data_IF_777479273484
#
_entry.id   IF_777479273484
#
_cell.length_a   1.000
_cell.length_b   1.000
_cell.length_c   1.000
_cell.angle_alpha   90.00
_cell.angle_beta   90.00
_cell.angle_gamma   90.00
#
_symmetry.space_group_name_H-M   'P 1'
#
loop_
_entity.id
_entity.type
_entity.pdbx_description
1 polymer ?
#
# COMPACT_ATOMS: atom_id res chain seq x y z
N UNK A 1 -4.62 -18.80 9.43
CA UNK A 1 -5.75 -19.29 8.31
C UNK A 1 -5.66 -20.98 8.31
N UNK A 2 -6.93 -21.14 7.91
CA UNK A 2 -6.93 -22.66 7.59
C UNK A 2 -6.58 -22.90 6.09
N UNK A 3 -6.24 -24.40 5.78
CA UNK A 3 -5.64 -24.79 4.43
C UNK A 3 -6.94 -24.43 3.10
N UNK A 4 -8.02 -24.86 3.55
CA UNK A 4 -8.76 -24.12 2.52
C UNK A 4 -8.39 -22.37 2.08
N UNK A 5 -8.41 -21.79 3.45
CA UNK A 5 -8.22 -20.48 2.97
C UNK A 5 -6.76 -20.08 2.36
N UNK A 6 -5.75 -20.88 2.33
CA UNK A 6 -4.54 -20.67 2.18
C UNK A 6 -4.72 -21.27 0.05
N UNK A 7 -5.70 -22.02 -0.25
CA UNK A 7 -5.62 -22.83 -1.24
C UNK A 7 -6.78 -21.61 -2.19
N UNK A 8 -7.40 -21.36 -1.72
CA UNK A 8 -8.42 -20.32 -2.21
C UNK A 8 -7.41 -18.51 -2.27
N UNK A 9 -6.90 -18.63 -1.25
CA UNK A 9 -5.56 -17.23 -1.74
C UNK A 9 -4.46 -17.42 -2.92
N UNK A 10 -4.35 -18.57 -2.80
CA UNK A 10 -3.07 -18.96 -3.91
C UNK A 10 -3.68 -19.02 -5.20
N UNK A 11 -4.89 -19.60 -5.30
CA UNK A 11 -5.75 -19.53 -6.61
C UNK A 11 -5.91 -17.79 -7.00
N UNK A 12 -6.58 -17.40 -6.38
CA UNK A 12 -7.06 -15.77 -7.02
C UNK A 12 -5.91 -15.05 -6.88
N UNK A 13 -4.46 -15.66 -5.99
CA UNK A 13 -2.82 -14.97 -5.98
C UNK A 13 -2.44 -15.02 -7.34
N UNK A 14 -2.67 -16.47 -7.62
CA UNK A 14 -2.14 -16.17 -9.19
C UNK A 14 -2.74 -15.65 -10.46
N UNK A 15 -4.31 -15.47 -10.49
CA UNK A 15 -5.20 -14.66 -11.44
C UNK A 15 -4.48 -13.57 -11.62
N UNK A 16 -4.40 -12.80 -10.17
CA UNK A 16 -4.24 -11.44 -10.01
C UNK A 16 -3.35 -10.77 -10.23
N UNK A 17 -1.64 -12.00 -10.18
CA UNK A 17 -0.69 -11.90 -10.67
C UNK A 17 -0.35 -11.84 -12.37
N UNK A 18 -1.19 -12.40 -12.88
CA UNK A 18 -1.57 -12.49 -14.13
C UNK A 18 -2.38 -11.08 -14.70
N UNK A 19 -3.51 -10.79 -14.49
CA UNK A 19 -3.71 -9.63 -14.65
C UNK A 19 -3.00 -8.22 -14.21
N UNK A 20 -2.56 -8.19 -13.26
CA UNK A 20 -1.72 -7.61 -12.87
C UNK A 20 -0.61 -6.84 -13.92
N UNK A 21 0.05 -8.21 -14.50
CA UNK A 21 1.43 -7.79 -15.10
C UNK A 21 0.61 -7.85 -16.79
N UNK A 22 -0.64 -8.05 -16.97
CA UNK A 22 -1.29 -7.40 -18.38
C UNK A 22 -1.35 -6.08 -18.48
N UNK A 23 -1.57 -5.40 -17.13
CA UNK A 23 -1.46 -4.04 -17.36
C UNK A 23 0.06 -3.35 -16.94
N UNK A 24 0.89 -3.92 -17.51
CA UNK A 24 2.31 -3.51 -17.32
C UNK A 24 2.91 -3.57 -16.26
N UNK A 25 2.53 -3.83 -14.88
CA UNK A 25 2.98 -4.21 -13.21
C UNK A 25 3.88 -5.22 -13.33
N UNK A 26 4.96 -4.98 -12.44
CA UNK A 26 5.25 -6.48 -12.08
C UNK A 26 4.64 -6.81 -11.06
N UNK A 27 4.56 -8.41 -10.98
CA UNK A 27 3.47 -8.86 -9.91
C UNK A 27 4.22 -10.11 -9.15
N UNK A 28 4.14 -10.71 -8.10
CA UNK A 28 4.93 -11.58 -7.18
C UNK A 28 4.03 -11.88 -6.61
N UNK A 29 3.16 -13.49 -6.08
CA UNK A 29 3.00 -13.90 -5.00
C UNK A 29 3.65 -14.84 -4.14
N UNK A 30 3.58 -14.56 -2.78
CA UNK A 30 4.73 -15.23 -1.80
C UNK A 30 3.33 -15.59 -1.18
N UNK A 31 3.25 -16.86 -0.12
CA UNK A 31 2.27 -17.56 0.73
C UNK A 31 2.33 -16.64 1.68
N UNK A 32 3.39 -16.30 2.46
CA UNK A 32 3.70 -16.11 3.76
C UNK A 32 4.25 -14.57 3.70
N UNK A 33 4.15 -14.03 4.96
CA UNK A 33 5.02 -12.96 5.41
C UNK A 33 6.50 -12.76 4.94
N UNK A 34 7.30 -14.35 5.61
CA UNK A 34 8.49 -14.30 5.34
C UNK A 34 9.20 -14.40 3.98
N UNK A 35 8.07 -14.84 2.76
CA UNK A 35 8.70 -15.06 2.23
C UNK A 35 8.69 -14.25 0.98
N UNK A 36 7.47 -13.33 1.46
CA UNK A 36 6.82 -11.79 1.03
C UNK A 36 8.45 -10.78 1.30
N UNK A 37 8.49 -10.91 2.60
CA UNK A 37 9.62 -10.35 3.07
C UNK A 37 11.12 -10.15 2.38
N UNK A 38 11.65 -11.44 1.69
CA UNK A 38 12.74 -11.87 0.78
C UNK A 38 12.22 -11.28 -0.22
N UNK A 39 11.36 -11.46 -0.94
CA UNK A 39 10.94 -11.06 -2.16
C UNK A 39 11.26 -9.60 -2.50
N UNK A 40 10.36 -8.95 -1.47
CA UNK A 40 10.43 -7.12 -1.24
C UNK A 40 11.79 -6.99 -1.56
N UNK A 41 13.08 -7.79 -0.41
CA UNK A 41 14.66 -7.16 -0.21
C UNK A 41 14.54 -7.17 -1.62
N UNK A 42 14.89 -8.69 -2.29
CA UNK A 42 15.08 -9.08 -3.84
C UNK A 42 15.11 -7.69 -4.95
N UNK A 43 13.67 -6.96 -4.74
CA UNK A 43 13.29 -5.97 -5.33
C UNK A 43 13.92 -4.46 -5.15
N UNK A 44 14.68 -4.34 -4.16
CA UNK A 44 15.01 -3.17 -3.88
C UNK A 44 16.72 -3.20 -3.89
N UNK A 45 17.13 -1.63 -5.24
CA UNK A 45 18.45 -2.10 -4.93
C UNK A 45 19.51 -1.46 -3.67
N UNK A 46 20.52 -2.70 -3.07
CA UNK A 46 21.25 -2.07 -2.25
C UNK A 46 22.48 -0.49 -2.43
N UNK A 47 21.94 -0.02 -1.32
CA UNK A 47 22.57 1.16 -1.13
C UNK A 47 20.90 2.26 -1.46
N UNK A 48 20.04 1.68 -2.47
CA UNK A 48 18.87 2.76 -2.73
C UNK A 48 18.34 3.51 -1.61
N UNK A 49 17.98 4.90 -1.92
CA UNK A 49 17.27 6.05 -1.10
C UNK A 49 15.98 4.82 -0.81
N UNK A 50 15.19 4.90 0.52
CA UNK A 50 13.78 3.88 0.48
C UNK A 50 13.08 5.11 1.21
N UNK A 51 12.13 5.21 0.85
CA UNK A 51 10.82 6.20 1.48
C UNK A 51 9.36 5.42 1.51
N UNK A 52 8.58 5.73 2.69
CA UNK A 52 7.22 5.18 2.34
C UNK A 52 6.08 5.99 2.65
N UNK A 53 4.94 5.74 2.45
CA UNK A 53 3.52 6.47 2.92
C UNK A 53 2.87 5.64 4.29
N UNK A 54 1.56 5.86 4.15
CA UNK A 54 1.10 4.48 4.78
C UNK A 54 1.43 2.98 4.37
N UNK A 55 2.28 2.38 4.84
CA UNK A 55 2.68 1.22 4.53
C UNK A 55 2.47 -0.02 5.58
N UNK A 56 1.01 0.06 6.32
CA UNK A 56 1.08 -0.71 7.31
C UNK A 56 1.63 -2.28 7.16
N UNK A 57 1.07 -2.69 5.85
CA UNK A 57 1.08 -4.38 5.19
C UNK A 57 3.03 -4.70 5.28
N UNK A 58 4.12 -3.54 4.55
CA UNK A 58 5.35 -3.42 4.75
C UNK A 58 6.07 -3.65 5.90
N UNK A 59 4.98 -3.05 6.74
CA UNK A 59 5.24 -3.02 8.89
C UNK A 59 5.45 -4.32 8.83
N UNK A 60 4.01 -4.26 8.84
CA UNK A 60 3.44 -6.44 9.28
C UNK A 60 4.49 -7.30 8.85
N UNK A 61 5.31 -7.27 7.64
CA UNK A 61 5.88 -8.33 7.23
C UNK A 61 7.91 -7.92 7.34
N UNK A 62 7.60 -6.99 8.17
CA UNK A 62 8.93 -6.84 8.66
C UNK A 62 10.06 -5.93 7.83
N UNK A 63 9.42 -5.22 6.76
CA UNK A 63 10.41 -4.97 5.68
C UNK A 63 10.84 -3.71 5.87
N UNK A 64 10.00 -2.54 6.64
CA UNK A 64 10.79 -1.19 7.35
C UNK A 64 11.61 -1.60 8.17
N UNK A 65 11.26 -2.55 8.81
CA UNK A 65 12.90 -2.31 10.01
C UNK A 65 14.04 -3.11 9.24
N UNK A 66 13.42 -4.08 8.24
CA UNK A 66 14.78 -4.67 7.66
C UNK A 66 15.35 -3.13 6.58
N UNK A 67 14.47 -2.55 6.27
CA UNK A 67 15.33 -1.26 5.51
C UNK A 67 15.78 -0.34 6.10
N UNK A 68 15.74 -0.32 7.86
CA UNK A 68 16.34 0.28 8.08
C UNK A 68 17.67 0.31 8.75
N UNK A 69 17.52 -1.09 9.29
CA UNK A 69 18.88 -1.59 9.75
C UNK A 69 19.97 -2.46 8.40
N UNK A 70 19.53 -2.51 7.66
CA UNK A 70 20.19 -2.73 6.61
C UNK A 70 20.90 -1.61 5.58
N UNK A 71 21.00 -1.78 4.73
CA UNK A 71 22.38 -0.78 3.61
C UNK A 71 21.65 -0.51 2.78
N UNK A 72 20.87 0.53 3.57
CA UNK A 72 19.92 1.74 2.44
C UNK A 72 19.74 2.95 2.83
N UNK A 73 19.65 3.84 2.27
CA UNK A 73 19.15 5.33 2.76
C UNK A 73 17.80 5.30 3.15
N UNK A 74 17.53 4.96 4.37
CA UNK A 74 15.95 5.08 4.99
C UNK A 74 15.73 6.92 4.89
N UNK A 75 14.98 7.24 4.20
CA UNK A 75 13.19 8.65 4.67
C UNK A 75 12.66 8.07 5.64
N UNK A 76 13.21 7.89 6.67
CA UNK A 76 11.96 7.96 7.78
C UNK A 76 11.04 8.96 8.47
N UNK A 77 10.06 8.98 7.71
CA UNK A 77 9.04 10.28 8.09
C UNK A 77 8.57 10.32 9.48
N UNK A 78 8.71 8.62 10.29
CA UNK A 78 8.12 8.47 11.82
C UNK A 78 9.49 9.03 12.60
N UNK A 79 10.44 9.44 12.49
CA UNK A 79 11.99 10.22 12.79
C UNK A 79 11.83 11.26 13.42
N UNK A 80 10.97 12.37 12.14
CA UNK A 80 10.54 13.33 12.94
C UNK A 80 9.67 13.91 14.05
N UNK A 81 10.47 14.89 14.74
CA UNK A 81 10.35 15.65 15.59
C UNK A 81 9.12 16.71 15.42
N UNK A 82 9.15 17.30 14.44
CA UNK A 82 8.07 18.33 14.09
C UNK A 82 7.29 17.75 12.74
N UNK A 83 5.88 18.45 12.74
CA UNK A 83 5.29 18.75 11.36
C UNK A 83 6.26 19.20 10.23
N UNK A 84 6.79 19.85 10.30
CA UNK A 84 7.48 20.52 9.16
C UNK A 84 8.97 19.80 8.83
N UNK A 85 9.44 19.14 9.54
CA UNK A 85 10.83 18.42 9.74
C UNK A 85 9.55 16.62 8.47
N UNK A 86 8.65 16.23 9.36
CA UNK A 86 7.95 15.22 8.64
C UNK A 86 7.48 15.73 7.15
N UNK A 87 7.17 16.79 6.84
CA UNK A 87 6.63 17.52 5.65
C UNK A 87 7.67 17.34 5.00
N UNK A 88 8.32 17.96 5.02
CA UNK A 88 10.30 18.00 4.34
C UNK A 88 10.29 15.93 4.25
N UNK A 89 10.19 15.22 4.95
CA UNK A 89 10.64 13.81 5.14
C UNK A 89 9.88 13.67 3.75
N UNK A 90 8.28 13.79 3.75
CA UNK A 90 7.48 13.25 3.15
C UNK A 90 7.59 13.81 1.48
N UNK A 91 8.54 14.80 1.31
CA UNK A 91 8.75 15.41 -0.12
C UNK A 91 9.73 15.16 -0.36
N UNK A 92 10.95 14.32 0.57
CA UNK A 92 11.90 13.70 0.17
C UNK A 92 11.41 12.55 -0.24
N UNK A 93 10.36 11.56 -0.71
CA UNK A 93 10.15 10.39 -0.22
C UNK A 93 9.59 10.75 -2.17
N UNK A 94 9.48 11.37 -2.63
CA UNK A 94 9.17 11.89 -3.82
C UNK A 94 10.25 11.86 -4.32
N UNK A 95 11.13 11.88 -4.11
CA UNK A 95 12.63 11.60 -5.09
C UNK A 95 13.38 10.74 -4.46
N UNK A 96 12.84 9.40 -3.94
CA UNK A 96 13.18 8.61 -3.37
C UNK A 96 13.30 7.19 -4.68
N UNK A 97 14.43 6.23 -4.81
CA UNK A 97 14.64 5.62 -5.75
C UNK A 97 13.37 4.39 -5.81
N UNK A 98 13.19 3.87 -4.71
CA UNK A 98 11.90 3.24 -3.99
C UNK A 98 10.88 3.21 -2.77
N UNK A 99 9.93 3.39 -3.38
CA UNK A 99 8.48 3.95 -2.21
C UNK A 99 7.83 3.08 -1.66
N UNK A 100 7.68 2.47 -0.78
CA UNK A 100 7.43 1.05 -0.07
C UNK A 100 5.46 1.98 0.19
N UNK A 101 4.66 1.46 -0.30
CA UNK A 101 2.96 1.45 -0.27
C UNK A 101 2.71 0.53 0.51
N UNK A 102 1.49 1.01 0.71
CA UNK A 102 0.00 -0.22 0.64
C UNK A 102 -0.93 -0.13 -0.80
N UNK A 103 -1.62 -0.41 -0.70
CA UNK A 103 -3.47 -0.95 -1.02
C UNK A 103 -4.19 -0.76 -0.22
N UNK A 104 -5.54 0.23 -0.42
CA UNK A 104 -6.57 0.10 -0.24
C UNK A 104 -7.22 -1.26 -0.14
N UNK A 105 -7.60 -1.39 -1.47
CA UNK A 105 -7.98 -2.40 -2.16
C UNK A 105 -7.32 -2.42 -3.39
N UNK A 106 -7.43 -4.02 -3.68
CA UNK A 106 -7.17 -4.28 -5.50
C UNK A 106 -8.34 -4.76 -6.30
N UNK A 107 -8.85 -4.81 -7.25
CA UNK A 107 -9.59 -5.85 -8.29
C UNK A 107 -8.90 -7.08 -8.60
N UNK A 108 -9.77 -7.74 -8.77
CA UNK A 108 -9.21 -8.99 -9.40
C UNK A 108 -8.80 -9.34 -10.87
N UNK A 109 -9.29 -8.04 -11.65
CA UNK A 109 -8.74 -7.20 -12.86
C UNK A 109 -7.21 -6.98 -12.34
N UNK A 110 -6.91 -6.60 -11.59
CA UNK A 110 -5.40 -5.52 -11.58
C UNK A 110 -5.83 -4.55 -11.32
N UNK A 111 -6.72 -3.57 -11.18
CA UNK A 111 -6.81 -1.92 -10.42
C UNK A 111 -6.67 -2.18 -8.83
N UNK A 112 -5.61 -1.25 -8.56
CA UNK A 112 -5.34 -0.41 -7.72
C UNK A 112 -6.19 0.62 -7.10
N UNK A 113 -6.60 0.56 -5.99
CA UNK A 113 -7.66 1.46 -5.17
C UNK A 113 -6.91 2.04 -3.68
N UNK A 114 -6.84 3.56 -4.07
CA UNK A 114 -5.51 4.00 -2.97
C UNK A 114 -6.89 5.55 -2.35
N UNK A 115 -6.93 5.44 -0.96
CA UNK A 115 -7.83 6.71 -0.53
C UNK A 115 -6.52 7.57 0.61
N UNK A 116 -6.49 8.35 0.44
CA UNK A 116 -5.09 9.18 0.67
C UNK A 116 -5.56 10.87 1.56
N UNK A 117 -5.43 11.43 2.53
CA UNK A 117 -6.02 12.59 3.24
C UNK A 117 -4.99 13.74 2.52
N UNK A 118 -4.08 13.55 2.69
CA UNK A 118 -3.10 14.83 2.18
C UNK A 118 -2.18 14.42 1.16
N UNK A 119 -2.76 13.50 0.38
CA UNK A 119 -2.05 12.86 -1.13
C UNK A 119 -0.72 12.61 -1.30
N UNK A 120 0.12 12.76 -0.09
CA UNK A 120 1.66 12.77 -0.14
C UNK A 120 1.63 11.02 -0.97
N UNK A 121 1.06 9.92 -0.48
CA UNK A 121 0.98 8.83 -0.48
C UNK A 121 0.37 8.24 -2.58
N UNK A 122 -0.29 9.15 -2.69
CA UNK A 122 -0.93 8.95 -3.99
C UNK A 122 -0.15 9.91 -4.97
N UNK A 123 0.63 10.72 -4.67
CA UNK A 123 1.62 11.48 -5.68
C UNK A 123 2.98 10.81 -5.68
N UNK A 124 3.46 10.15 -4.74
CA UNK A 124 4.37 9.02 -5.25
C UNK A 124 3.93 7.95 -5.74
N UNK A 125 2.92 7.42 -5.90
CA UNK A 125 2.38 5.74 -6.54
C UNK A 125 2.06 6.64 -8.18
N UNK A 126 1.59 8.23 -8.08
CA UNK A 126 1.68 8.28 -9.63
C UNK A 126 2.57 8.87 -10.27
N UNK A 127 3.63 10.31 -9.67
CA UNK A 127 4.73 10.23 -10.19
C UNK A 127 5.73 10.57 -8.97
N UNK A 128 7.11 10.50 -9.59
CA UNK A 128 8.24 10.76 -8.49
C UNK A 128 9.26 9.54 -8.57
N UNK A 129 9.12 8.52 -7.46
CA UNK A 129 9.70 8.14 -7.14
C UNK A 129 10.44 6.63 -8.45
N UNK A 130 11.31 5.77 -8.49
CA UNK A 130 11.27 5.51 -9.83
C UNK A 130 11.08 3.56 -9.48
N UNK A 131 10.64 3.30 -8.28
CA UNK A 131 10.04 2.26 -8.41
C UNK A 131 8.83 2.50 -6.97
N UNK A 132 8.02 2.05 -7.17
CA UNK A 132 6.71 2.06 -6.00
C UNK A 132 6.61 0.51 -5.73
N UNK A 133 6.92 0.11 -4.50
CA UNK A 133 6.78 -1.44 -4.05
C UNK A 133 5.56 -1.30 -3.30
N UNK A 134 4.48 -2.37 -3.83
CA UNK A 134 3.04 -2.55 -2.98
C UNK A 134 3.17 -3.74 -2.28
N UNK A 135 3.18 -3.75 -0.95
CA UNK A 135 2.73 -4.67 -0.13
C UNK A 135 1.15 -4.59 0.34
N UNK A 136 0.54 -6.13 -0.57
CA UNK A 136 -0.65 -5.99 -0.07
C UNK A 136 -1.43 -7.82 0.44
N UNK A 137 -1.74 -8.25 1.39
CA UNK A 137 -2.59 -9.29 1.63
C UNK A 137 -3.67 -9.40 0.87
N UNK A 138 -3.78 -10.73 0.60
CA UNK A 138 -4.96 -11.21 -0.19
C UNK A 138 -6.61 -11.07 0.26
N UNK A 139 -6.57 -10.16 1.72
CA UNK A 139 -7.84 -9.84 2.53
C UNK A 139 -8.30 -7.78 1.87
N UNK A 140 -7.51 -7.69 0.70
CA UNK A 140 -7.76 -6.40 0.30
C UNK A 140 -7.72 -6.61 -1.59
N UNK A 141 -8.47 -8.08 -1.65
CA UNK A 141 -8.59 -8.40 -3.24
C UNK A 141 -9.93 -8.90 -3.12
N UNK A 142 -10.94 -7.98 -3.91
CA UNK A 142 -11.83 -7.83 -4.51
C UNK A 142 -12.36 -8.20 -5.95
N UNK A 143 -13.62 -8.87 -6.21
CA UNK A 143 -13.61 -9.12 -7.18
C UNK A 143 -13.84 -8.13 -8.28
N UNK A 144 -14.26 -6.97 -8.25
CA UNK A 144 -14.84 -5.89 -9.26
C UNK A 144 -14.09 -4.89 -8.60
N UNK A 145 -14.26 -3.50 -9.65
CA UNK A 145 -13.41 -2.60 -8.95
C UNK A 145 -14.26 -1.70 -8.53
N UNK A 146 -15.66 -1.88 -8.76
CA UNK A 146 -16.63 -1.06 -7.78
C UNK A 146 -16.68 -1.76 -6.43
N UNK A 147 -16.47 -2.44 -6.10
CA UNK A 147 -16.21 -3.62 -4.98
C UNK A 147 -14.28 -3.61 -4.51
N UNK A 148 -14.02 -3.16 -5.16
CA UNK A 148 -12.83 -2.43 -4.32
C UNK A 148 -12.47 -0.75 -3.87
N UNK A 149 -13.20 -0.14 -4.89
CA UNK A 149 -13.45 1.29 -4.33
C UNK A 149 -14.68 1.24 -3.07
N UNK A 150 -15.58 -0.08 -3.23
CA UNK A 150 -16.55 0.54 -1.82
C UNK A 150 -15.85 -0.69 -0.41
N UNK A 151 -14.91 -0.92 -0.77
CA UNK A 151 -13.75 -1.87 0.57
C UNK A 151 -12.86 -0.73 0.82
N UNK A 152 -12.47 0.05 0.22
CA UNK A 152 -11.54 1.12 0.24
C UNK A 152 -12.18 1.95 0.99
N UNK A 153 -13.27 2.50 0.84
CA UNK A 153 -14.39 3.21 1.38
C UNK A 153 -14.84 3.17 2.51
N UNK A 154 -15.26 1.96 2.42
CA UNK A 154 -16.39 1.31 4.01
C UNK A 154 -15.34 0.81 4.91
N UNK A 155 -14.47 0.05 4.69
CA UNK A 155 -13.71 -0.77 5.46
C UNK A 155 -12.40 -0.26 5.69
N UNK A 156 -11.24 0.18 4.75
CA UNK A 156 -9.52 0.61 4.92
C UNK A 156 -10.15 1.44 5.49
N UNK A 157 -10.60 2.89 4.95
CA UNK A 157 -10.49 3.72 5.46
C UNK A 157 -11.36 3.92 7.03
N UNK A 158 -12.34 3.79 7.26
CA UNK A 158 -12.69 4.04 8.32
C UNK A 158 -12.15 2.83 9.74
N UNK A 159 -11.12 1.57 8.97
CA UNK A 159 -9.91 1.23 10.50
C UNK A 159 -8.81 1.88 10.42
N UNK A 160 -8.17 2.74 8.89
CA UNK A 160 -7.38 3.47 9.29
C UNK A 160 -7.73 4.62 10.02
N UNK A 161 -8.89 5.06 9.94
CA UNK A 161 -9.11 6.74 11.20
C UNK A 161 -9.20 6.08 12.60
N UNK A 162 -9.00 5.03 12.73
CA UNK A 162 -8.90 4.92 14.12
C UNK A 162 -7.41 5.10 14.44
N UNK A 163 -6.70 5.11 13.58
CA UNK A 163 -5.68 5.04 14.05
C UNK A 163 -4.70 6.82 14.50
N UNK A 164 -5.86 7.70 14.41
CA UNK A 164 -5.56 9.19 14.70
C UNK A 164 -6.89 10.06 15.30
N UNK A 165 -6.48 10.96 16.18
CA UNK A 165 -7.16 11.59 16.94
C UNK A 165 -8.32 12.85 16.85
N UNK A 166 -8.73 12.34 15.37
CA UNK A 166 -9.72 13.07 14.63
C UNK A 166 -10.77 13.08 14.82
N UNK A 167 -11.97 14.19 14.62
CA UNK A 167 -13.18 13.90 15.17
C UNK A 167 -13.62 13.73 13.58
N UNK A 168 -14.35 12.56 12.92
CA UNK A 168 -15.15 12.55 11.87
C UNK A 168 -16.32 11.24 12.55
N UNK A 169 -17.46 11.04 11.47
CA UNK A 169 -18.45 10.11 11.61
C UNK A 169 -17.79 8.61 11.60
N UNK A 170 -16.68 7.97 11.13
CA UNK A 170 -16.41 7.08 10.90
C UNK A 170 -15.58 6.93 12.24
N UNK A 171 -15.15 7.33 12.89
CA UNK A 171 -14.37 7.39 14.22
C UNK A 171 -15.44 6.90 15.27
N UNK A 172 -16.73 7.37 15.15
CA UNK A 172 -17.24 7.67 16.26
C UNK A 172 -18.03 6.33 15.73
N UNK A 173 -18.48 5.88 15.00
CA UNK A 173 -19.53 4.64 14.14
C UNK A 173 -18.97 3.46 13.78
N UNK A 174 -17.98 3.42 13.46
CA UNK A 174 -17.22 2.77 12.71
C UNK A 174 -17.19 2.70 11.08
N UNK A 175 -18.25 3.14 10.41
CA UNK A 175 -18.90 3.30 9.34
C UNK A 175 -18.74 4.66 8.17
N UNK A 176 -18.27 4.29 7.39
CA UNK A 176 -18.02 5.45 6.02
C UNK A 176 -19.71 6.54 6.06
N UNK A 177 -19.13 7.59 6.62
CA UNK A 177 -20.92 8.55 6.29
C UNK A 177 -20.91 9.98 4.90
N UNK A 178 -19.45 9.34 4.09
CA UNK A 178 -19.18 10.19 3.00
C UNK A 178 -19.04 11.99 3.68
N UNK A 179 -18.16 12.08 4.50
CA UNK A 179 -18.05 13.22 5.18
C UNK A 179 -17.19 13.82 4.88
N UNK A 180 -17.87 15.54 5.19
CA UNK A 180 -16.85 16.30 4.36
C UNK A 180 -16.49 17.52 5.67
N UNK A 181 -15.74 16.47 6.69
CA UNK A 181 -14.89 17.26 7.77
C UNK A 181 -14.04 17.69 7.09
N UNK A 182 -13.27 18.81 7.92
CA UNK A 182 -11.80 18.98 8.08
C UNK A 182 -11.33 18.02 8.16
N UNK A 183 -11.55 16.93 9.18
CA UNK A 183 -10.58 16.53 9.94
C UNK A 183 -10.20 14.98 9.17
N UNK A 184 -11.43 15.16 7.83
CA UNK A 184 -11.42 14.13 6.64
C UNK A 184 -10.14 13.31 5.89
N UNK A 185 -9.81 12.21 6.48
CA UNK A 185 -8.70 11.57 5.73
C UNK A 185 -8.81 11.00 4.60
N UNK A 186 -10.00 10.99 4.05
CA UNK A 186 -10.64 10.77 2.65
C UNK A 186 -10.34 11.71 1.41
N UNK A 187 -9.82 12.70 1.03
CA UNK A 187 -9.68 13.35 0.12
C UNK A 187 -9.37 13.48 -0.93
N UNK A 188 -8.84 12.11 -1.15
CA UNK A 188 -8.16 11.70 -2.75
C UNK A 188 -8.34 10.26 -2.77
N UNK A 189 -9.17 10.07 -4.22
CA UNK A 189 -9.33 8.58 -4.12
C UNK A 189 -8.43 8.37 -5.28
N UNK A 190 -7.67 7.41 -5.58
CA UNK A 190 -6.79 7.31 -6.78
C UNK A 190 -7.46 5.70 -7.39
N UNK A 191 -7.33 5.70 -8.65
CA UNK A 191 -7.21 4.48 -9.03
C UNK A 191 -6.42 3.79 -10.16
N UNK A 192 -5.43 3.52 -9.82
CA UNK A 192 -4.12 2.56 -10.70
C UNK A 192 -4.63 1.51 -11.45
N UNK A 193 -4.67 2.37 -12.93
CA UNK A 193 -5.67 0.95 -13.94
C UNK A 193 -4.50 0.33 -14.68
N UNK A 194 -3.38 1.21 -15.20
CA UNK A 194 -1.82 0.32 -15.79
C UNK A 194 -0.80 1.34 -15.30
N UNK A 195 0.80 0.44 -15.68
CA UNK A 195 1.62 1.16 -15.27
C UNK A 195 2.37 1.27 -16.52
N UNK A 196 3.16 2.81 -16.49
CA UNK A 196 3.13 3.61 -16.89
C UNK A 196 4.85 4.26 -16.31
N UNK A 197 6.14 4.16 -17.11
CA UNK A 197 6.20 3.22 -17.56
C UNK A 197 6.25 1.63 -17.21
N UNK A 198 6.87 0.76 -18.07
CA UNK A 198 6.22 -0.67 -17.21
C UNK A 198 7.38 -1.36 -16.44
N UNK A 199 6.69 -1.53 -15.33
CA UNK A 199 7.42 -2.08 -14.10
C UNK A 199 7.74 -1.10 -12.70
N UNK A 200 7.05 -0.30 -12.77
CA UNK A 200 8.03 1.02 -12.27
C UNK A 200 6.64 0.60 -11.05
N UNK A 201 5.86 0.34 -11.01
CA UNK A 201 4.68 -0.06 -10.19
C UNK A 201 5.13 -1.80 -9.93
N UNK A 202 5.76 -2.12 -8.90
CA UNK A 202 5.66 -3.55 -8.48
C UNK A 202 5.06 -3.93 -7.70
N UNK A 203 3.91 -5.05 -7.36
CA UNK A 203 3.47 -5.89 -6.36
C UNK A 203 4.05 -7.34 -5.75
N UNK A 204 4.13 -7.27 -4.36
CA UNK A 204 4.38 -8.75 -3.68
C UNK A 204 2.64 -8.55 -2.86
N UNK A 205 2.33 -9.52 -3.57
CA UNK A 205 1.16 -10.33 -2.77
C UNK A 205 1.25 -11.11 -1.54
N UNK A 206 0.26 -11.23 -0.62
CA UNK A 206 1.06 -11.81 0.60
C UNK A 206 -0.15 -12.95 0.58
N UNK A 207 -0.41 -14.73 0.84
CA UNK A 207 -1.13 -15.31 1.19
C UNK A 207 -2.09 -14.90 2.41
N UNK A 208 -1.46 -13.75 3.53
CA UNK A 208 -1.79 -13.64 4.38
C UNK A 208 -3.07 -12.13 4.60
N UNK A 209 -3.87 -12.00 5.39
CA UNK A 209 -4.31 -11.19 5.99
C UNK A 209 -3.60 -10.04 6.81
N UNK A 210 -2.94 -8.54 6.00
CA UNK A 210 -2.04 -7.51 6.12
C UNK A 210 -3.07 -6.09 6.09
N UNK A 211 -2.62 -5.77 7.20
CA UNK A 211 -3.23 -3.93 6.68
C UNK A 211 -4.62 -3.83 7.21
N UNK A 212 -5.14 -2.78 6.15
CA UNK A 212 -6.59 -2.77 6.52
C UNK A 212 -6.98 -2.96 5.14
#
# INVERSE_FOLDING_TARGET
>A
MTEQMKKYYEKRGQILVKNLKSRHFDAFYCPDAASALKKALELIPEGASVGWGGALSAQQIGLIDAVKTGNYAAIDRDSAKTAEERNQLLKRCLTADVFLSGANALSLDGEMVNIDGTGNRVAAIVYGPETVLVIAGMNKVCDTLDDAVTRARTVAAPMNKQRFPFKTPCEVTGSCADCKSEDCICNQILITRNCRPAGRIKFVLVGEELGF
#
